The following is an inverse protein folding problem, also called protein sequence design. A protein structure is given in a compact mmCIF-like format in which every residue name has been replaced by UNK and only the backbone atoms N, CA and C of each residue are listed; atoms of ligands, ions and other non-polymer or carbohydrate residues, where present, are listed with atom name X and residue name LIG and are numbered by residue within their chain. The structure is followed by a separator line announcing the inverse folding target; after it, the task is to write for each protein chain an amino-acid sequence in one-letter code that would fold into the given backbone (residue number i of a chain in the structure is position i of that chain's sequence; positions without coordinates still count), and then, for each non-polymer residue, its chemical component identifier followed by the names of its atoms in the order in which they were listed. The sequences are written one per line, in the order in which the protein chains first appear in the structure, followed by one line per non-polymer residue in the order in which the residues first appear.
data_IF_677068420475
#
_entry.id   IF_677068420475
#
_cell.length_a   1.000
_cell.length_b   1.000
_cell.length_c   1.000
_cell.angle_alpha   90.00
_cell.angle_beta   90.00
_cell.angle_gamma   90.00
#
_symmetry.space_group_name_H-M   'P 1'
#
loop_
_entity.id
_entity.type
_entity.pdbx_description
1 polymer ?
#
# COMPACT_ATOMS: atom_id res chain seq x y z
N UNK A 1 35.73 -14.62 -9.04
CA UNK A 1 34.28 -14.53 -8.13
C UNK A 1 34.41 -13.66 -6.47
N UNK A 2 35.69 -13.22 -5.77
CA UNK A 2 35.96 -12.79 -4.72
C UNK A 2 35.99 -11.40 -5.85
N UNK A 3 36.23 -10.64 -6.74
CA UNK A 3 35.65 -8.85 -7.46
C UNK A 3 34.51 -8.76 -7.83
N UNK A 4 33.68 -10.22 -8.35
CA UNK A 4 32.22 -9.95 -8.61
C UNK A 4 31.38 -9.72 -7.06
N UNK A 5 31.63 -10.78 -6.03
CA UNK A 5 31.41 -10.19 -4.86
C UNK A 5 31.30 -8.87 -4.10
N UNK A 6 32.42 -8.11 -4.08
CA UNK A 6 32.67 -7.23 -3.79
C UNK A 6 31.82 -5.97 -4.36
N UNK A 7 32.09 -6.47 -6.07
CA UNK A 7 31.37 -5.20 -6.66
C UNK A 7 29.64 -5.27 -6.47
N UNK A 8 29.19 -6.61 -6.43
CA UNK A 8 27.80 -6.63 -5.78
C UNK A 8 27.20 -5.83 -4.82
N UNK A 9 27.96 -6.23 -3.43
CA UNK A 9 28.15 -5.56 -2.11
C UNK A 9 28.20 -4.33 -2.41
N UNK A 10 28.52 -3.32 -2.89
CA UNK A 10 28.65 -1.84 -3.54
C UNK A 10 27.67 -1.60 -4.13
N UNK A 11 26.70 -2.54 -4.96
CA UNK A 11 26.09 -2.25 -6.11
C UNK A 11 24.85 -2.41 -4.83
N UNK A 12 24.74 -3.44 -4.48
CA UNK A 12 23.49 -3.34 -3.66
C UNK A 12 23.36 -2.55 -2.46
N UNK A 13 24.04 -1.97 -1.68
CA UNK A 13 24.12 -0.64 -0.73
C UNK A 13 23.84 0.23 -1.40
N UNK A 14 24.47 0.61 -2.74
CA UNK A 14 23.49 1.96 -3.26
C UNK A 14 21.65 1.47 -3.77
N UNK A 15 21.51 0.26 -4.05
CA UNK A 15 20.61 -0.04 -4.11
C UNK A 15 19.13 0.11 -3.28
N UNK A 16 19.68 -0.33 -1.55
CA UNK A 16 18.81 -0.29 -0.81
C UNK A 16 18.78 0.94 -0.43
N UNK A 17 19.48 1.86 -0.83
CA UNK A 17 19.29 3.25 -0.43
C UNK A 17 18.28 3.88 -1.74
N UNK A 18 18.10 3.15 -2.24
CA UNK A 18 16.60 3.65 -3.64
C UNK A 18 15.61 2.90 -3.01
N UNK A 19 15.58 1.98 -2.00
CA UNK A 19 14.00 1.36 -1.52
C UNK A 19 13.45 2.39 -0.98
N UNK A 20 13.77 3.46 -0.03
CA UNK A 20 13.37 4.87 0.22
C UNK A 20 12.70 6.07 -0.50
N UNK A 21 13.14 5.64 -1.39
CA UNK A 21 13.31 6.90 -2.97
C UNK A 21 11.69 7.11 -2.65
N UNK A 22 11.13 8.15 -2.93
CA UNK A 22 10.01 8.87 -3.59
C UNK A 22 9.39 8.67 -4.50
N UNK A 23 10.12 8.80 -5.67
CA UNK A 23 9.71 8.19 -7.36
C UNK A 23 9.48 7.04 -7.27
N UNK A 24 8.32 6.62 -7.28
CA UNK A 24 8.30 5.10 -7.38
C UNK A 24 8.94 4.16 -8.20
N UNK A 25 8.94 4.62 -9.23
CA UNK A 25 9.53 4.22 -10.70
C UNK A 25 11.23 3.71 -10.20
N UNK A 26 11.96 4.42 -9.45
CA UNK A 26 13.10 3.95 -8.90
C UNK A 26 13.10 3.48 -7.35
N UNK A 27 12.02 3.46 -6.81
CA UNK A 27 11.50 2.25 -5.66
C UNK A 27 11.20 0.53 -6.93
N UNK A 28 10.61 1.07 -6.89
CA UNK A 28 9.97 -0.29 -7.73
C UNK A 28 11.78 -1.25 -8.49
N UNK A 29 12.32 -0.22 -9.56
CA UNK A 29 13.64 -0.43 -10.19
C UNK A 29 14.67 -1.07 -9.24
N UNK A 30 14.21 -0.74 -7.82
CA UNK A 30 15.34 -0.91 -6.76
C UNK A 30 14.86 -2.41 -6.27
N UNK A 31 13.49 -2.65 -5.92
CA UNK A 31 13.27 -3.82 -5.64
C UNK A 31 13.33 -4.92 -6.61
N UNK A 32 13.10 -4.41 -7.53
CA UNK A 32 13.44 -5.78 -8.38
C UNK A 32 14.92 -5.94 -8.98
N UNK A 33 15.82 -5.13 -8.80
CA UNK A 33 17.60 -5.39 -9.04
C UNK A 33 17.31 -5.75 -7.77
N UNK A 34 17.15 -6.36 -6.33
CA UNK A 34 16.98 -6.75 -5.08
C UNK A 34 16.55 -8.46 -5.37
N UNK A 35 15.29 -8.22 -5.90
CA UNK A 35 14.76 -9.50 -6.14
C UNK A 35 15.56 -10.16 -7.17
N UNK A 36 16.29 -10.11 -8.74
CA UNK A 36 17.01 -10.54 -9.36
C UNK A 36 18.40 -11.10 -8.57
N UNK A 37 18.93 -10.33 -7.57
CA UNK A 37 20.12 -10.56 -7.01
C UNK A 37 19.77 -11.72 -5.97
N UNK A 38 18.56 -11.82 -5.26
CA UNK A 38 18.11 -12.87 -4.47
C UNK A 38 17.99 -14.03 -4.87
N UNK A 39 17.10 -13.97 -6.30
CA UNK A 39 16.90 -15.66 -7.10
C UNK A 39 18.24 -16.10 -7.23
N UNK A 40 19.31 -15.67 -7.22
CA UNK A 40 20.69 -16.53 -8.12
C UNK A 40 21.40 -16.40 -7.06
N UNK A 41 21.89 -17.86 -6.56
CA UNK A 41 22.41 -18.18 -5.71
C UNK A 41 24.39 -18.08 -5.88
N UNK A 42 24.17 -17.79 -7.29
CA UNK A 42 25.39 -17.46 -7.85
C UNK A 42 26.28 -15.83 -7.51
N UNK A 43 24.66 -14.97 -7.36
CA UNK A 43 25.09 -13.67 -6.86
C UNK A 43 24.91 -13.24 -5.68
N UNK A 44 23.56 -13.19 -5.08
CA UNK A 44 23.83 -13.09 -3.54
C UNK A 44 23.31 -13.93 -3.00
N UNK A 45 21.78 -15.03 -3.42
CA UNK A 45 20.90 -15.37 -2.46
C UNK A 45 19.94 -14.59 -1.87
N UNK A 46 19.10 -15.00 -1.35
CA UNK A 46 17.66 -14.69 -0.30
C UNK A 46 18.84 -14.41 1.00
N UNK A 47 19.40 -15.05 1.79
CA UNK A 47 19.39 -15.10 2.80
C UNK A 47 20.57 -13.85 3.07
N UNK A 48 21.67 -13.59 2.40
CA UNK A 48 22.45 -12.40 2.23
C UNK A 48 21.87 -11.66 2.23
N UNK A 49 20.97 -11.52 1.13
CA UNK A 49 19.85 -10.14 1.13
C UNK A 49 19.51 -9.74 2.13
N UNK A 50 18.58 -10.54 2.62
CA UNK A 50 17.57 -9.91 3.95
C UNK A 50 18.77 -9.54 5.47
N UNK A 51 20.04 -10.58 5.40
CA UNK A 51 20.91 -9.96 6.04
C UNK A 51 21.42 -8.39 6.14
N UNK A 52 21.83 -7.95 5.18
CA UNK A 52 22.14 -6.87 4.33
C UNK A 52 20.96 -5.65 4.36
N UNK A 53 19.55 -6.00 4.49
CA UNK A 53 19.10 -5.34 4.61
C UNK A 53 18.34 -4.98 6.20
N UNK A 54 18.36 -6.20 6.59
CA UNK A 54 18.68 -5.77 8.17
C UNK A 54 19.68 -4.84 8.96
N UNK A 55 20.62 -4.98 8.34
CA UNK A 55 21.98 -4.37 8.79
C UNK A 55 22.03 -3.11 8.04
N UNK A 56 21.22 -2.63 7.22
CA UNK A 56 20.93 -1.49 6.88
C UNK A 56 19.69 -0.87 7.97
N UNK A 57 18.80 -1.23 8.08
CA UNK A 57 17.90 -0.99 9.02
C UNK A 57 18.25 -0.84 10.55
N UNK A 58 19.35 -1.57 11.10
CA UNK A 58 20.30 -0.79 12.34
C UNK A 58 20.57 -0.17 12.32
N UNK A 59 21.47 0.27 11.15
CA UNK A 59 22.45 1.65 10.95
C UNK A 59 21.73 3.01 10.56
N UNK A 60 20.26 2.62 10.18
CA UNK A 60 18.95 3.79 9.86
C UNK A 60 19.12 4.66 11.54
N UNK A 61 20.17 5.73 11.38
CA UNK A 61 20.14 6.48 12.70
C UNK A 61 18.47 7.14 12.94
N UNK A 62 18.80 8.12 13.71
CA UNK A 62 17.25 8.79 14.30
C UNK A 62 17.23 9.94 12.95
N UNK A 63 17.48 9.54 11.85
CA UNK A 63 17.21 11.32 10.64
C UNK A 63 15.58 11.17 10.25
N UNK A 64 15.34 11.92 9.80
CA UNK A 64 13.77 12.03 9.37
C UNK A 64 14.01 11.39 8.04
N UNK A 65 14.57 10.82 7.36
CA UNK A 65 14.71 9.98 6.17
C UNK A 65 14.61 8.46 6.98
N UNK A 66 14.64 8.22 8.30
CA UNK A 66 14.26 7.12 8.98
C UNK A 66 12.81 6.39 8.66
N UNK A 67 12.34 6.66 8.11
CA UNK A 67 10.74 6.25 8.08
C UNK A 67 10.65 5.80 6.52
N UNK A 68 11.06 6.66 6.00
CA UNK A 68 11.13 6.55 4.14
C UNK A 68 12.21 5.20 4.32
N UNK A 69 13.22 5.21 4.64
CA UNK A 69 13.90 4.00 4.41
C UNK A 69 13.39 2.74 5.37
N UNK A 70 12.95 2.62 6.06
CA UNK A 70 12.14 1.56 6.95
C UNK A 70 11.39 1.16 6.22
N UNK A 71 10.33 1.79 5.73
CA UNK A 71 8.85 1.62 4.97
C UNK A 71 9.75 0.93 3.71
N UNK A 72 10.73 1.70 2.83
CA UNK A 72 11.32 0.98 1.67
C UNK A 72 11.63 -0.69 1.71
N UNK A 73 11.90 -0.92 2.94
CA UNK A 73 12.90 -2.17 3.35
C UNK A 73 11.83 -3.14 3.67
N UNK A 74 10.65 -2.74 4.60
CA UNK A 74 9.87 -3.49 5.04
C UNK A 74 8.66 -3.89 3.73
N UNK A 75 8.60 -2.93 2.61
CA UNK A 75 7.70 -3.37 1.64
C UNK A 75 8.72 -4.14 0.66
N UNK A 76 10.16 -3.90 0.55
CA UNK A 76 10.95 -4.77 0.06
C UNK A 76 11.31 -6.21 0.21
N UNK A 77 10.83 -6.54 1.64
CA UNK A 77 11.30 -8.13 2.06
C UNK A 77 9.81 -8.45 1.73
N UNK A 78 8.62 -7.60 1.80
CA UNK A 78 6.88 -7.95 1.61
C UNK A 78 6.93 -8.49 0.13
N UNK A 79 7.83 -7.99 -0.58
CA UNK A 79 7.92 -7.90 -1.65
C UNK A 79 8.83 -9.48 -2.34
N UNK A 80 10.06 -9.75 -1.38
CA UNK A 80 10.23 -10.91 -1.63
C UNK A 80 9.96 -12.00 -0.91
N UNK A 81 9.13 -11.82 0.09
CA UNK A 81 8.81 -13.16 0.42
C UNK A 81 7.58 -13.51 -0.46
N UNK A 82 6.72 -12.90 -1.57
CA UNK A 82 6.15 -13.27 -2.16
C UNK A 82 6.40 -14.07 -3.56
N UNK A 83 8.17 -14.39 -3.49
CA UNK A 83 8.75 -14.81 -4.24
C UNK A 83 9.53 -16.15 -3.74
N UNK A 84 9.64 -16.09 -2.82
CA UNK A 84 10.55 -17.67 -1.96
C UNK A 84 9.45 -17.72 -1.28
N UNK A 85 9.60 -19.14 -1.14
CA UNK A 85 8.68 -20.34 -0.12
C UNK A 85 9.13 -19.90 1.10
N UNK A 86 8.66 -19.77 2.38
CA UNK A 86 8.66 -20.00 3.64
C UNK A 86 9.01 -21.38 3.65
N UNK A 87 9.98 -21.75 4.66
CA UNK A 87 10.08 -23.04 5.48
C UNK A 87 10.25 -22.87 6.88
N UNK A 88 9.48 -24.13 7.46
CA UNK A 88 9.15 -24.01 8.88
C UNK A 88 10.42 -24.71 9.25
N UNK A 89 11.20 -24.00 9.75
CA UNK A 89 12.64 -23.93 10.41
C UNK A 89 12.73 -25.52 11.72
N UNK A 90 11.72 -26.52 11.57
CA UNK A 90 11.91 -27.45 12.43
C UNK A 90 10.72 -28.55 11.15
N UNK A 91 11.44 -29.30 10.52
CA UNK A 91 10.93 -30.83 9.85
C UNK A 91 10.87 -31.53 10.89
N UNK A 92 9.59 -31.37 11.62
CA UNK A 92 9.13 -32.77 12.41
C UNK A 92 9.52 -33.81 11.60
N UNK A 93 10.62 -34.06 11.65
CA UNK A 93 11.28 -35.82 11.67
C UNK A 93 9.72 -36.46 11.84
N UNK A 94 8.98 -36.30 11.58
CA UNK A 94 7.88 -37.84 12.08
C UNK A 94 9.27 -38.80 12.27
N UNK A 95 9.38 -39.53 13.27
CA UNK A 95 10.11 -40.74 14.07
C UNK A 95 9.46 -42.20 13.18
N UNK A 96 9.21 -41.70 12.52
CA UNK A 96 8.69 -43.61 11.43
C UNK A 96 9.81 -43.60 10.96
N UNK A 97 10.75 -44.39 11.97
CA UNK A 97 12.43 -45.04 11.53
C UNK A 97 11.82 -46.42 10.67
N UNK A 98 12.07 -46.27 9.06
CA UNK A 98 12.64 -47.67 8.60
C UNK A 98 13.77 -47.22 7.68
N UNK A 99 14.90 -46.95 8.67
CA UNK A 99 16.12 -46.80 8.35
C UNK A 99 17.05 -47.54 7.27
N UNK A 100 16.63 -46.63 6.07
CA UNK A 100 17.47 -46.19 4.47
C UNK A 100 18.03 -44.87 4.59
N UNK A 101 19.26 -45.31 5.12
CA UNK A 101 20.63 -44.38 5.24
C UNK A 101 20.94 -44.01 4.07
N UNK A 102 20.81 -43.01 3.42
CA UNK A 102 21.46 -42.05 2.57
C UNK A 102 21.59 -41.09 2.04
N UNK A 103 20.33 -40.17 2.13
CA UNK A 103 19.61 -39.12 1.75
C UNK A 103 19.66 -37.54 2.98
N UNK A 104 20.38 -37.28 3.42
CA UNK A 104 20.10 -35.95 4.15
C UNK A 104 19.33 -35.22 3.58
N UNK A 105 17.97 -34.62 3.81
CA UNK A 105 16.63 -33.57 3.59
C UNK A 105 17.76 -32.12 3.02
N UNK A 106 18.02 -31.93 1.42
CA UNK A 106 18.81 -30.94 1.00
C UNK A 106 17.30 -29.50 1.79
N UNK A 107 17.71 -28.72 2.39
CA UNK A 107 17.25 -27.34 2.79
C UNK A 107 17.40 -26.44 1.72
N UNK A 108 16.03 -26.20 1.05
CA UNK A 108 16.18 -25.33 0.19
C UNK A 108 16.93 -24.31 0.46
N UNK A 109 18.13 -24.09 -0.50
CA UNK A 109 18.93 -22.66 0.06
C UNK A 109 17.99 -21.05 -0.13
N UNK A 110 16.76 -22.04 -1.40
CA UNK A 110 15.67 -20.44 -1.27
C UNK A 110 14.59 -19.92 -0.23
N UNK A 111 14.98 -20.51 0.71
CA UNK A 111 13.80 -20.39 1.86
C UNK A 111 14.07 -19.30 2.82
N UNK A 112 13.11 -19.04 3.35
CA UNK A 112 12.85 -17.92 3.99
C UNK A 112 12.35 -18.23 5.67
N UNK A 113 13.10 -17.79 7.08
CA UNK A 113 12.68 -18.60 8.05
C UNK A 113 11.85 -17.49 8.93
N UNK A 114 11.32 -17.52 10.08
CA UNK A 114 10.57 -16.31 10.85
C UNK A 114 12.04 -15.59 11.54
N UNK A 115 12.70 -16.63 12.04
CA UNK A 115 14.05 -16.08 12.44
C UNK A 115 14.97 -14.95 11.30
N UNK A 116 14.56 -14.97 10.33
CA UNK A 116 14.78 -14.44 9.50
C UNK A 116 14.37 -13.04 9.32
N UNK A 117 12.73 -13.52 9.31
CA UNK A 117 11.93 -12.33 9.13
C UNK A 117 11.69 -10.98 10.54
N UNK A 118 11.90 -11.66 12.11
CA UNK A 118 11.33 -11.21 12.91
C UNK A 118 12.11 -9.43 13.11
N UNK A 119 13.32 -9.75 13.06
CA UNK A 119 13.71 -8.48 12.92
C UNK A 119 13.42 -6.82 12.27
N UNK A 120 12.83 -7.67 11.29
CA UNK A 120 12.13 -6.63 10.33
C UNK A 120 11.00 -5.99 11.10
N UNK A 121 10.19 -6.79 11.33
CA UNK A 121 8.58 -7.08 12.28
C UNK A 121 9.34 -6.03 13.24
N UNK A 122 9.75 -6.53 14.10
CA UNK A 122 10.11 -5.70 15.25
C UNK A 122 10.78 -4.43 15.40
N UNK A 123 11.79 -4.02 14.54
CA UNK A 123 11.82 -2.67 13.95
C UNK A 123 10.94 -1.93 13.17
N UNK A 124 10.34 -2.31 12.68
CA UNK A 124 9.11 -1.64 11.75
C UNK A 124 7.76 -1.44 13.01
N UNK A 125 7.72 -2.21 13.93
CA UNK A 125 6.48 -1.35 14.93
C UNK A 125 7.30 -0.49 15.71
N UNK A 126 8.35 0.02 15.43
CA UNK A 126 8.59 1.30 16.40
C UNK A 126 7.39 2.82 16.61
N UNK A 127 7.10 3.37 17.46
CA UNK A 127 6.25 4.01 17.70
C UNK A 127 6.78 5.26 16.81
N UNK A 128 8.08 5.56 17.13
CA UNK A 128 8.50 6.65 16.12
C UNK A 128 8.78 6.98 14.68
N UNK A 129 8.06 6.15 13.84
CA UNK A 129 7.92 5.52 12.46
C UNK A 129 7.08 6.24 11.67
N UNK A 130 5.70 6.53 12.58
CA UNK A 130 4.50 6.79 12.19
C UNK A 130 3.57 5.45 11.69
N UNK A 131 2.50 5.50 11.83
CA UNK A 131 1.33 4.45 10.71
C UNK A 131 1.69 3.89 9.87
N UNK A 132 2.50 4.35 8.83
CA UNK A 132 2.28 3.80 7.57
C UNK A 132 3.40 2.68 7.98
N UNK A 133 4.58 2.80 8.49
CA UNK A 133 5.57 1.84 8.48
C UNK A 133 5.10 0.45 9.37
N UNK A 134 4.10 1.43 10.46
CA UNK A 134 3.75 -0.07 11.37
C UNK A 134 2.58 -0.58 10.42
N UNK A 135 1.82 -0.37 9.91
CA UNK A 135 1.03 -0.92 8.71
C UNK A 135 1.67 -1.97 8.28
N UNK A 136 2.47 -1.80 7.13
CA UNK A 136 3.95 -2.51 6.58
C UNK A 136 4.35 -3.53 7.78
N UNK A 137 4.88 -3.18 8.58
CA UNK A 137 5.32 -3.98 9.21
C UNK A 137 4.26 -4.95 9.83
N UNK A 138 3.12 -4.89 9.94
CA UNK A 138 1.93 -5.73 10.54
C UNK A 138 0.99 -6.18 8.85
N UNK A 139 1.34 -5.97 7.94
CA UNK A 139 1.22 -7.33 7.39
C UNK A 139 2.15 -7.89 6.99
N UNK A 140 3.85 -7.31 7.14
CA UNK A 140 4.78 -8.50 6.97
C UNK A 140 4.74 -9.74 8.41
N UNK A 141 4.15 -8.91 9.39
CA UNK A 141 3.94 -10.05 10.42
C UNK A 141 2.82 -11.16 10.33
N UNK A 142 1.68 -10.66 9.43
CA UNK A 142 0.42 -11.36 9.06
C UNK A 142 0.76 -12.31 8.11
N UNK A 143 1.19 -12.20 7.27
CA UNK A 143 2.82 -12.91 5.79
C UNK A 143 3.26 -14.09 6.88
N UNK A 144 4.08 -13.47 7.51
CA UNK A 144 5.10 -15.12 8.63
C UNK A 144 3.49 -15.96 9.40
N UNK A 145 2.63 -14.84 9.87
CA UNK A 145 1.27 -15.99 10.78
C UNK A 145 0.73 -16.48 9.56
N UNK A 146 0.30 -16.80 8.56
CA UNK A 146 -0.23 -17.53 7.65
C UNK A 146 0.59 -18.44 7.29
N UNK A 147 1.97 -18.24 7.06
CA UNK A 147 3.29 -19.42 6.63
C UNK A 147 3.26 -20.57 7.48
N UNK A 148 3.08 -19.63 8.94
CA UNK A 148 4.28 -20.79 10.03
C UNK A 148 3.36 -20.72 11.57
N UNK A 149 2.25 -20.38 11.56
CA UNK A 149 1.00 -19.97 12.49
C UNK A 149 1.71 -19.60 13.65
N UNK A 150 0.39 -19.15 14.52
CA UNK A 150 1.20 -18.32 15.66
C UNK A 150 1.76 -18.81 16.95
N UNK A 151 2.23 -20.29 16.24
CA UNK A 151 3.19 -21.10 17.47
C UNK A 151 4.70 -20.41 17.14
N UNK A 152 4.92 -20.49 15.60
CA UNK A 152 6.19 -19.66 15.56
C UNK A 152 6.14 -18.13 15.57
N UNK A 153 4.97 -17.28 15.69
CA UNK A 153 5.14 -15.91 15.75
C UNK A 153 5.24 -15.19 17.38
N UNK A 154 5.17 -16.42 18.60
CA UNK A 154 5.05 -16.23 19.89
C UNK A 154 6.31 -15.65 20.58
N UNK A 155 7.67 -15.98 19.88
CA UNK A 155 8.88 -15.03 20.26
C UNK A 155 8.56 -13.72 19.45
N UNK A 156 8.49 -13.73 18.20
CA UNK A 156 8.34 -12.06 17.95
C UNK A 156 7.23 -11.52 18.16
N UNK A 157 6.33 -11.85 19.23
CA UNK A 157 5.35 -11.21 19.81
C UNK A 157 5.93 -11.09 21.28
N UNK A 158 6.60 -12.00 21.84
CA UNK A 158 7.05 -11.74 23.43
C UNK A 158 8.14 -10.68 23.19
N UNK A 159 8.64 -10.18 21.91
CA UNK A 159 9.82 -9.14 21.96
C UNK A 159 9.01 -7.04 21.92
N UNK A 160 7.91 -8.04 21.49
CA UNK A 160 7.14 -6.53 21.34
C UNK A 160 6.61 -5.99 22.69
N UNK A 161 6.14 -5.05 22.69
CA UNK A 161 5.00 -4.29 23.91
C UNK A 161 3.59 -4.67 24.02
N UNK A 162 2.97 -4.74 24.95
CA UNK A 162 1.69 -5.22 25.09
C UNK A 162 0.57 -4.78 23.86
N UNK A 163 0.91 -3.47 24.06
CA UNK A 163 -0.11 -3.05 23.07
C UNK A 163 0.37 -3.11 21.67
N UNK A 164 1.25 -3.09 21.16
CA UNK A 164 1.70 -3.70 19.66
C UNK A 164 1.32 -5.88 19.62
N UNK A 165 1.31 -6.03 20.50
CA UNK A 165 0.82 -7.68 20.64
C UNK A 165 -0.36 -7.52 20.12
N UNK A 166 -1.77 -6.87 21.21
CA UNK A 166 -2.67 -6.60 20.78
C UNK A 166 -2.85 -6.27 19.24
N UNK A 167 -2.35 -5.43 19.18
CA UNK A 167 -2.87 -5.08 17.44
C UNK A 167 -2.37 -6.00 16.60
N UNK A 168 -1.65 -6.77 16.92
CA UNK A 168 -0.73 -7.71 16.04
C UNK A 168 -2.06 -9.06 16.15
N UNK A 169 -2.51 -9.55 17.36
CA UNK A 169 -3.57 -10.24 17.25
C UNK A 169 -4.61 -10.10 16.85
N UNK A 170 -4.66 -9.02 16.95
CA UNK A 170 -6.39 -8.35 16.20
C UNK A 170 -6.22 -8.41 14.54
N UNK A 171 -5.16 -8.11 14.34
CA UNK A 171 -5.00 -8.77 12.72
C UNK A 171 -4.33 -9.88 12.33
N UNK A 172 -4.31 -10.75 12.94
CA UNK A 172 -4.23 -12.13 12.44
C UNK A 172 -5.78 -12.71 12.68
N UNK A 173 -6.18 -12.48 14.43
CA UNK A 173 -7.80 -12.83 13.84
C UNK A 173 -8.97 -12.33 12.63
N UNK A 174 -8.29 -10.83 12.28
CA UNK A 174 -9.08 -10.05 10.95
C UNK A 174 -8.32 -10.72 10.12
N UNK A 175 -7.42 -11.44 9.32
CA UNK A 175 -7.23 -12.52 8.58
C UNK A 175 -7.61 -13.85 8.76
N UNK A 176 -7.71 -14.42 9.72
CA UNK A 176 -8.19 -15.92 9.44
C UNK A 176 -10.15 -15.66 9.40
N UNK A 177 -10.58 -14.62 9.06
CA UNK A 177 -11.86 -14.69 8.74
C UNK A 177 -12.88 -15.10 9.85
N UNK A 178 -12.62 -14.64 11.03
CA UNK A 178 -13.05 -15.13 12.52
C UNK A 178 -13.59 -13.65 12.35
N UNK A 179 -14.57 -13.48 11.68
CA UNK A 179 -15.39 -11.96 11.88
C UNK A 179 -16.47 -12.78 13.42
N UNK A 180 -15.79 -11.77 14.40
CA UNK A 180 -16.76 -12.62 15.50
C UNK A 180 -17.75 -11.86 15.67
N UNK A 181 -18.65 -11.29 14.87
CA UNK A 181 -20.02 -10.81 15.03
C UNK A 181 -20.70 -12.18 14.38
N UNK A 182 -20.07 -12.92 13.69
CA UNK A 182 -21.28 -14.32 12.77
C UNK A 182 -21.70 -15.35 13.81
N UNK A 183 -20.55 -15.57 14.54
CA UNK A 183 -20.99 -17.07 15.36
C UNK A 183 -22.37 -16.56 16.81
N UNK A 184 -22.46 -15.25 16.83
CA UNK A 184 -23.33 -14.97 17.73
C UNK A 184 -24.70 -14.34 17.17
N UNK A 185 -25.26 -14.65 16.37
CA UNK A 185 -26.83 -14.83 15.60
C UNK A 185 -27.47 -16.38 16.20
N UNK A 186 -27.30 -16.72 17.65
CA UNK A 186 -28.04 -17.48 18.04
C UNK A 186 -29.34 -16.92 18.66
N UNK A 187 -29.84 -16.40 18.23
CA UNK A 187 -31.88 -16.25 18.27
C UNK A 187 -31.92 -16.06 19.89
N UNK A 188 -31.06 -15.35 20.24
CA UNK A 188 -31.25 -14.74 21.39
C UNK A 188 -31.46 -13.33 21.27
N UNK A 189 -33.04 -13.12 21.02
CA UNK A 189 -34.18 -12.11 21.39
C UNK A 189 -33.36 -11.28 22.72
N UNK A 190 -32.21 -10.31 21.90
CA UNK A 190 -31.93 -9.12 22.99
C UNK A 190 -33.03 -7.74 23.35
N UNK A 191 -33.42 -8.17 24.59
CA UNK A 191 -34.38 -7.57 25.09
C UNK A 191 -34.71 -6.53 24.81
N UNK A 192 -36.16 -5.88 23.52
CA UNK A 192 -36.35 -5.02 22.67
C UNK A 192 -36.07 -4.00 23.95
N UNK A 193 -35.63 -2.92 24.00
CA UNK A 193 -35.97 -1.74 24.63
C UNK A 193 -36.64 -0.75 23.98
N UNK A 194 -37.87 -0.81 24.69
CA UNK A 194 -39.52 -0.47 24.28
C UNK A 194 -39.01 1.22 24.72
N UNK A 195 -39.55 2.00 23.39
CA UNK A 195 -39.38 3.26 23.27
C UNK A 195 -39.43 4.09 24.79
N UNK A 196 -40.06 3.44 25.71
CA UNK A 196 -40.54 4.21 26.99
C UNK A 196 -39.06 4.77 27.66
N UNK A 197 -38.66 3.09 27.25
CA UNK A 197 -37.13 3.25 28.28
C UNK A 197 -35.64 4.19 27.81
N UNK A 198 -36.32 5.26 26.52
CA UNK A 198 -35.28 5.93 26.38
C UNK A 198 -36.19 7.45 26.91
N UNK A 199 -37.13 7.79 27.08
CA UNK A 199 -37.59 9.33 28.16
C UNK A 199 -37.32 9.45 29.12
N UNK A 200 -36.05 10.33 28.88
CA UNK A 200 -34.96 10.76 29.81
C UNK A 200 -33.50 10.60 29.74
N UNK A 201 -33.30 9.92 28.59
CA UNK A 201 -31.93 10.40 27.99
C UNK A 201 -31.53 11.38 27.34
N UNK A 202 -31.25 12.57 28.45
CA UNK A 202 -30.51 13.73 27.71
C UNK A 202 -29.23 13.64 27.49
N UNK A 203 -28.92 13.78 26.27
CA UNK A 203 -27.29 13.94 25.52
C UNK A 203 -27.60 15.52 25.84
N UNK A 204 -26.59 15.87 26.96
CA UNK A 204 -26.09 16.77 26.93
C UNK A 204 -24.90 16.94 25.96
N UNK A 205 -25.12 17.52 24.80
CA UNK A 205 -24.52 17.89 23.66
C UNK A 205 -23.45 19.29 24.28
N UNK A 206 -22.52 19.45 24.82
CA UNK A 206 -22.19 20.97 24.63
C UNK A 206 -22.07 21.58 23.79
N UNK A 207 -22.85 21.82 22.61
CA UNK A 207 -21.90 22.81 21.90
C UNK A 207 -21.58 24.24 22.34
N UNK A 208 -20.90 24.51 22.80
CA UNK A 208 -20.00 26.08 23.12
C UNK A 208 -19.91 26.45 21.85
N UNK A 209 -21.00 27.76 21.51
CA UNK A 209 -21.25 28.82 20.54
C UNK A 209 -19.89 29.82 20.90
N UNK A 210 -19.15 30.14 20.13
CA UNK A 210 -18.29 31.16 20.29
C UNK A 210 -18.57 32.46 20.05
N UNK A 211 -18.94 33.13 21.32
CA UNK A 211 -19.70 34.45 21.91
C UNK A 211 -18.50 35.39 20.88
N UNK A 212 -19.17 35.65 19.09
CA UNK A 212 -18.39 37.10 19.38
C UNK A 212 -18.92 38.20 19.20
N UNK A 213 -18.55 39.15 20.46
CA UNK A 213 -19.10 40.50 21.02
C UNK A 213 -18.38 41.36 19.69
N UNK A 214 -19.15 42.66 19.56
CA UNK A 214 -18.40 43.23 18.57
C UNK A 214 -18.12 44.62 19.32
N UNK A 215 -16.63 44.73 19.44
CA UNK A 215 -15.91 46.04 20.08
C UNK A 215 -14.75 45.42 21.07
N UNK A 216 -14.09 45.69 20.47
CA UNK A 216 -12.62 46.07 21.42
C UNK A 216 -11.53 46.28 20.72
N UNK A 217 -11.19 47.66 20.13
CA UNK A 217 -10.15 47.79 19.70
C UNK A 217 -8.69 47.64 20.52
N UNK A 218 -8.04 46.78 19.80
CA UNK A 218 -6.14 47.27 20.02
C UNK A 218 -5.77 47.30 21.42
N UNK A 219 -5.09 46.09 22.41
CA UNK A 219 -3.81 46.37 22.87
C UNK A 219 -3.77 44.87 22.46
N UNK A 220 -1.87 44.97 22.43
CA UNK A 220 -1.08 44.19 22.67
C UNK A 220 -1.17 43.47 24.37
N UNK A 221 -1.75 42.40 24.69
CA UNK A 221 -1.92 41.69 25.69
C UNK A 221 -1.66 40.23 25.55
N UNK A 222 -0.89 39.52 26.28
CA UNK A 222 -0.51 38.15 26.53
C UNK A 222 -1.43 37.18 26.25
N UNK A 223 -0.85 36.23 25.68
CA UNK A 223 -1.36 35.27 24.90
C UNK A 223 -1.64 34.49 26.32
N UNK A 224 -3.21 34.40 25.91
CA UNK A 224 -3.94 33.30 27.02
C UNK A 224 -3.21 32.25 27.21
N UNK A 225 -3.58 31.41 28.37
CA UNK A 225 -3.22 29.91 28.76
C UNK A 225 -3.53 28.57 27.74
N UNK A 226 -3.05 27.80 27.41
CA UNK A 226 -3.57 26.96 26.18
C UNK A 226 -4.44 26.17 27.35
N UNK A 227 -5.69 26.24 26.67
CA UNK A 227 -6.74 25.26 27.21
C UNK A 227 -6.14 24.21 26.66
N UNK A 228 -6.35 22.97 28.27
CA UNK A 228 -6.33 21.90 27.98
C UNK A 228 -7.40 21.03 26.87
N UNK A 229 -6.38 20.93 25.29
CA UNK A 229 -7.09 20.00 24.01
C UNK A 229 -7.01 20.89 23.59
N UNK A 230 -6.61 22.02 23.64
CA UNK A 230 -6.21 23.19 22.40
C UNK A 230 -4.75 22.86 22.11
N UNK A 231 -4.70 21.97 20.52
CA UNK A 231 -3.49 21.45 19.68
C UNK A 231 -2.97 22.91 19.35
N UNK A 232 -1.90 23.33 19.05
CA UNK A 232 -1.09 24.28 18.70
C UNK A 232 -1.56 24.59 17.12
N UNK A 233 -2.15 25.26 16.46
CA UNK A 233 -2.69 24.94 14.98
C UNK A 233 -1.76 25.95 14.44
N UNK A 234 -0.50 25.68 14.52
CA UNK A 234 0.42 26.77 14.08
C UNK A 234 1.77 25.90 13.30
N UNK A 235 1.92 24.53 13.05
CA UNK A 235 2.36 24.16 12.30
C UNK A 235 2.28 22.84 11.44
N UNK A 236 0.89 22.22 11.62
CA UNK A 236 0.48 20.81 11.10
C UNK A 236 -0.91 20.32 10.27
N UNK A 237 -1.56 21.56 10.11
CA UNK A 237 -2.40 21.66 9.40
C UNK A 237 -2.29 21.78 7.89
N UNK A 238 -1.35 22.45 7.34
CA UNK A 238 -0.85 21.85 5.69
C UNK A 238 -0.63 20.52 5.35
N UNK A 239 -0.41 19.89 6.29
CA UNK A 239 -0.12 18.42 5.93
C UNK A 239 -1.26 17.82 6.24
N UNK A 240 -1.96 17.80 6.52
CA UNK A 240 -3.67 17.33 6.08
C UNK A 240 -4.62 17.53 4.83
N UNK A 241 -3.86 18.51 4.69
CA UNK A 241 -4.74 18.67 3.30
C UNK A 241 -4.17 18.07 2.19
N UNK A 242 -2.60 18.32 2.39
CA UNK A 242 -2.14 17.20 0.99
C UNK A 242 -2.06 15.99 1.04
N UNK A 243 -2.61 15.56 2.23
CA UNK A 243 -2.48 13.66 2.35
C UNK A 243 -3.53 13.20 1.75
N UNK A 244 -4.87 14.00 2.01
CA UNK A 244 -6.20 14.01 1.20
C UNK A 244 -6.66 13.88 -0.25
N UNK A 245 -4.94 15.19 -0.81
CA UNK A 245 -5.10 15.17 -2.32
C UNK A 245 -4.24 14.39 -2.67
N UNK A 246 -3.46 14.09 -2.28
CA UNK A 246 -2.71 12.57 -2.80
C UNK A 246 -3.43 11.54 -2.78
N UNK A 247 -4.29 11.31 -1.63
CA UNK A 247 -5.26 10.00 -1.46
C UNK A 247 -6.25 9.68 -2.61
N UNK A 248 -6.33 11.46 -2.85
CA UNK A 248 -7.68 11.65 -3.89
C UNK A 248 -7.61 11.39 -5.44
N UNK A 249 -6.04 11.05 -5.56
CA UNK A 249 -5.54 11.04 -6.97
C UNK A 249 -5.88 12.49 -8.00
N UNK A 250 -5.66 13.64 -7.13
CA UNK A 250 -6.35 14.90 -8.13
C UNK A 250 -5.03 15.74 -8.14
N UNK A 251 -3.91 15.52 -7.50
CA UNK A 251 -2.66 16.17 -8.00
C UNK A 251 -1.80 15.87 -9.08
N UNK A 252 -3.17 17.06 -10.61
CA UNK A 252 -2.03 16.94 -11.42
C UNK A 252 -0.79 17.73 -11.29
N UNK A 253 -0.07 16.60 -11.57
CA UNK A 253 1.53 16.83 -11.47
C UNK A 253 2.04 17.66 -12.75
N UNK A 254 1.83 19.32 -12.00
CA UNK A 254 2.31 20.71 -12.52
C UNK A 254 3.18 21.13 -11.75
N UNK A 255 4.16 20.74 -12.93
CA UNK A 255 5.67 21.75 -12.55
C UNK A 255 7.24 21.14 -12.05
N UNK A 256 8.06 20.64 -12.85
CA UNK A 256 8.63 21.15 -14.05
C UNK A 256 10.00 21.08 -13.83
N UNK A 257 10.54 20.31 -15.45
CA UNK A 257 11.86 20.73 -15.47
C UNK A 257 12.02 19.62 -16.78
N UNK A 258 10.91 19.39 -17.94
CA UNK A 258 11.61 19.36 -19.01
C UNK A 258 11.17 20.27 -20.13
N UNK A 259 10.98 21.44 -20.07
CA UNK A 259 10.93 22.64 -20.92
C UNK A 259 12.04 22.51 -22.08
N UNK A 260 12.39 22.10 -22.79
CA UNK A 260 12.63 22.64 -24.14
C UNK A 260 12.75 21.83 -25.33
N UNK A 261 12.79 20.07 -25.07
CA UNK A 261 13.04 19.53 -26.33
C UNK A 261 11.74 18.95 -27.24
N UNK A 262 10.88 19.46 -26.43
CA UNK A 262 9.04 18.97 -26.61
C UNK A 262 8.11 20.00 -27.61
N UNK A 263 8.67 21.46 -27.70
CA UNK A 263 8.25 22.48 -28.42
C UNK A 263 8.20 22.29 -29.71
N UNK A 264 8.87 21.30 -30.16
CA UNK A 264 9.08 21.06 -32.18
C UNK A 264 8.10 20.57 -32.02
N UNK A 265 7.53 19.55 -31.34
CA UNK A 265 6.47 18.44 -31.87
C UNK A 265 5.07 18.72 -31.78
N UNK A 266 4.69 19.61 -31.37
CA UNK A 266 3.17 20.26 -31.52
C UNK A 266 2.42 20.98 -32.74
N UNK A 267 3.12 20.03 -33.88
CA UNK A 267 2.52 21.15 -34.82
C UNK A 267 2.40 19.73 -35.64
N UNK A 268 2.28 17.83 -35.29
CA UNK A 268 2.15 17.16 -35.80
C UNK A 268 0.82 15.99 -35.58
N UNK A 269 -0.29 15.83 -35.86
CA UNK A 269 -1.09 15.44 -35.31
C UNK A 269 -0.94 13.90 -35.84
N UNK A 270 0.05 13.20 -35.56
CA UNK A 270 0.30 11.67 -35.80
C UNK A 270 -0.38 11.20 -34.88
N UNK A 271 -1.74 9.99 -35.41
CA UNK A 271 -1.73 9.16 -34.74
C UNK A 271 -1.24 7.82 -34.41
N UNK A 272 -0.80 7.67 -33.09
CA UNK A 272 -0.22 6.54 -33.00
C UNK A 272 -0.62 5.38 -33.33
N UNK A 273 0.42 4.60 -33.93
CA UNK A 273 -0.05 3.31 -34.76
C UNK A 273 -1.02 2.30 -33.60
N UNK A 274 -1.28 1.52 -34.02
CA UNK A 274 -2.59 0.10 -33.83
C UNK A 274 -0.92 -0.86 -32.93
N UNK A 275 -0.84 -0.64 -32.34
CA UNK A 275 -0.05 -1.93 -31.32
C UNK A 275 1.25 -1.55 -30.73
N UNK A 276 1.13 -0.11 -30.07
CA UNK A 276 1.91 0.65 -29.02
C UNK A 276 1.94 0.06 -28.10
N UNK A 277 0.64 -0.28 -27.40
CA UNK A 277 0.42 -0.89 -26.08
C UNK A 277 0.82 -1.70 -26.15
N UNK A 278 0.77 -2.62 -27.03
CA UNK A 278 1.19 -4.44 -27.11
C UNK A 278 2.74 -4.91 -27.39
N UNK A 279 3.04 -4.11 -27.92
CA UNK A 279 4.65 -4.17 -28.16
C UNK A 279 5.74 -3.44 -27.12
N UNK A 280 5.17 -2.62 -25.97
CA UNK A 280 5.94 -2.14 -24.79
C UNK A 280 5.51 -2.35 -23.55
N UNK A 281 4.55 -3.05 -23.24
CA UNK A 281 3.77 -3.90 -22.14
C UNK A 281 4.32 -5.25 -22.04
N UNK A 282 5.09 -5.99 -22.94
CA UNK A 282 4.65 -7.32 -22.73
C UNK A 282 4.03 -8.35 -22.50
N UNK A 283 3.20 -8.35 -22.59
CA UNK A 283 1.59 -8.74 -22.87
C UNK A 283 1.55 -9.30 -24.15
N UNK A 284 2.68 -10.35 -24.99
CA UNK A 284 2.34 -11.04 -25.73
C UNK A 284 2.99 -12.47 -25.09
N UNK A 285 1.89 -13.23 -25.16
CA UNK A 285 1.71 -14.54 -24.37
C UNK A 285 1.59 -14.73 -23.06
N UNK A 286 -0.10 -14.47 -22.48
CA UNK A 286 -0.70 -14.85 -21.84
C UNK A 286 -1.64 -15.78 -22.57
N UNK A 287 -1.34 -16.81 -23.41
CA UNK A 287 -2.29 -17.90 -23.50
C UNK A 287 -3.37 -18.76 -22.57
N UNK A 288 -4.17 -17.50 -22.95
CA UNK A 288 -5.27 -17.53 -21.92
C UNK A 288 -6.22 -19.09 -22.86
N UNK A 289 -6.09 -19.69 -21.56
CA UNK A 289 -7.29 -21.10 -22.65
C UNK A 289 -8.65 -20.18 -22.84
N UNK A 290 -9.43 -20.91 -23.62
CA UNK A 290 -10.54 -20.66 -24.15
C UNK A 290 -11.52 -20.43 -23.11
N UNK A 291 -11.21 -21.33 -21.58
CA UNK A 291 -12.14 -21.70 -20.52
C UNK A 291 -11.88 -20.40 -19.76
N UNK A 292 -10.78 -19.66 -19.78
CA UNK A 292 -10.72 -18.64 -18.90
C UNK A 292 -11.27 -17.43 -19.28
N UNK A 293 -10.80 -17.37 -21.07
CA UNK A 293 -11.92 -16.58 -21.36
C UNK A 293 -13.25 -16.27 -21.63
N UNK A 294 -13.86 -17.32 -21.40
CA UNK A 294 -15.05 -17.56 -21.32
C UNK A 294 -15.78 -17.58 -19.99
N UNK A 295 -14.80 -17.30 -18.86
CA UNK A 295 -15.30 -16.82 -17.54
C UNK A 295 -15.09 -15.57 -17.05
N UNK A 296 -14.18 -14.92 -18.16
CA UNK A 296 -14.21 -13.51 -18.16
C UNK A 296 -15.16 -12.70 -18.69
N UNK A 297 -15.79 -13.57 -19.45
CA UNK A 297 -16.72 -13.02 -20.65
C UNK A 297 -17.91 -13.00 -19.82
N UNK A 298 -18.36 -14.15 -18.90
CA UNK A 298 -19.35 -14.67 -17.96
C UNK A 298 -19.51 -13.41 -17.04
N UNK A 299 -18.29 -13.27 -15.64
CA UNK A 299 -18.32 -12.44 -15.04
C UNK A 299 -18.15 -10.69 -15.33
N UNK A 300 -18.02 -10.26 -16.86
CA UNK A 300 -18.29 -9.03 -17.40
C UNK A 300 -19.92 -8.90 -17.44
N UNK A 301 -20.23 -9.95 -18.22
CA UNK A 301 -21.56 -9.63 -17.89
C UNK A 301 -22.85 -9.63 -16.69
N UNK A 302 -22.10 -10.30 -16.03
CA UNK A 302 -22.58 -10.37 -14.43
C UNK A 302 -21.92 -8.86 -14.14
N UNK A 303 -21.34 -8.09 -14.35
CA UNK A 303 -21.20 -7.03 -14.14
C UNK A 303 -22.00 -6.06 -14.72
N UNK A 304 -22.82 -6.32 -15.60
CA UNK A 304 -23.62 -5.65 -16.73
C UNK A 304 -22.39 -4.57 -17.53
N UNK A 305 -21.08 -5.40 -18.06
CA UNK A 305 -20.15 -5.13 -19.10
C UNK A 305 -20.20 -5.62 -19.97
N UNK A 306 -21.26 -6.17 -20.26
CA UNK A 306 -21.33 -7.47 -21.63
C UNK A 306 -21.76 -6.80 -22.55
N UNK A 307 -22.65 -6.10 -22.67
CA UNK A 307 -23.63 -4.96 -23.73
C UNK A 307 -22.74 -3.75 -23.73
N UNK A 308 -21.89 -3.80 -24.20
CA UNK A 308 -20.76 -2.14 -24.27
C UNK A 308 -21.08 -2.16 -26.14
N UNK A 309 -21.49 -2.76 -26.83
CA UNK A 309 -21.45 -3.12 -28.09
C UNK A 309 -23.47 -1.49 -28.21
N UNK A 310 -24.16 -2.22 -27.38
CA UNK A 310 -25.28 -1.57 -27.31
C UNK A 310 -25.23 0.25 -26.35
N UNK A 311 -24.34 0.18 -25.91
CA UNK A 311 -23.99 1.55 -25.21
C UNK A 311 -23.44 2.28 -26.04
N UNK A 312 -22.35 2.11 -27.20
CA UNK A 312 -21.55 2.88 -27.96
C UNK A 312 -23.13 3.82 -29.08
N UNK A 313 -23.89 3.48 -29.31
CA UNK A 313 -24.66 3.99 -30.48
C UNK A 313 -25.62 5.15 -29.54
N UNK A 314 -25.41 4.44 -28.25
CA UNK A 314 -26.20 5.94 -27.38
C UNK A 314 -25.50 7.45 -27.08
N UNK A 315 -24.00 6.72 -26.68
CA UNK A 315 -23.02 7.53 -26.51
C UNK A 315 -22.83 8.47 -27.76
N UNK A 316 -22.91 8.25 -28.92
CA UNK A 316 -23.11 8.78 -29.92
C UNK A 316 -24.28 9.01 -30.25
N UNK A 317 -25.49 9.02 -30.20
CA UNK A 317 -26.59 9.62 -30.56
C UNK A 317 -26.97 11.06 -29.20
N UNK A 318 -26.50 11.17 -28.50
CA UNK A 318 -26.36 12.19 -27.43
C UNK A 318 -24.96 13.18 -27.93
N UNK A 319 -23.61 12.55 -28.12
CA UNK A 319 -22.97 13.68 -28.95
C UNK A 319 -23.43 14.17 -30.14
N UNK A 320 -24.37 13.92 -31.23
CA UNK A 320 -24.97 13.78 -32.19
C UNK A 320 -26.12 15.23 -31.64
N UNK A 321 -26.72 14.69 -30.58
CA UNK A 321 -27.79 15.73 -30.13
C UNK A 321 -27.13 16.96 -29.32
N UNK A 322 -25.99 17.16 -28.75
CA UNK A 322 -25.19 18.08 -28.17
C UNK A 322 -24.89 18.83 -29.26
N UNK A 323 -23.88 18.36 -30.18
CA UNK A 323 -23.67 19.02 -31.76
C UNK A 323 -24.76 19.90 -32.33
N UNK A 324 -25.76 19.24 -32.04
CA UNK A 324 -27.02 20.15 -33.06
C UNK A 324 -27.68 21.01 -32.31
N UNK A 325 -27.89 20.95 -30.66
CA UNK A 325 -27.83 21.87 -30.21
C UNK A 325 -27.08 23.47 -30.01
N UNK A 326 -25.60 22.91 -30.04
CA UNK A 326 -24.91 24.30 -30.75
C UNK A 326 -24.61 24.95 -31.58
N UNK A 327 -25.24 24.01 -32.72
CA UNK A 327 -25.32 24.58 -34.03
C UNK A 327 -26.43 25.48 -33.88
N UNK A 328 -27.41 25.18 -32.98
CA UNK A 328 -28.98 26.44 -33.18
C UNK A 328 -28.20 27.62 -32.63
N UNK A 329 -27.17 27.33 -31.64
CA UNK A 329 -27.32 29.03 -30.80
C UNK A 329 -26.47 29.70 -31.55
N UNK A 330 -25.47 29.37 -32.41
CA UNK A 330 -24.49 30.27 -32.85
C UNK A 330 -25.24 31.19 -34.55
N UNK A 331 -26.18 30.09 -34.77
CA UNK A 331 -27.30 30.89 -36.20
C UNK A 331 -27.77 31.93 -35.46
N UNK A 332 -28.05 32.67 -34.01
CA UNK A 332 -28.83 33.48 -33.26
C UNK A 332 -28.21 35.22 -33.55
N UNK A 333 -26.76 34.91 -33.38
CA UNK A 333 -26.34 36.27 -33.04
C UNK A 333 -25.65 37.01 -34.47
N UNK A 334 -25.96 37.39 -35.58
CA UNK A 334 -26.00 37.90 -36.14
C UNK A 334 -26.00 39.49 -36.22
N UNK A 335 -25.44 40.05 -35.32
CA UNK A 335 -25.65 41.37 -34.92
C UNK A 335 -25.52 42.57 -35.97
N UNK A 336 -26.84 42.45 -36.60
CA UNK A 336 -26.28 43.78 -37.71
C UNK A 336 -25.81 45.00 -37.35
N UNK A 337 -24.98 45.65 -37.33
CA UNK A 337 -24.34 46.53 -36.73
C UNK A 337 -24.68 47.66 -38.09
N UNK A 338 -25.72 48.72 -37.55
CA UNK A 338 -26.05 50.28 -38.29
C UNK A 338 -25.05 51.13 -37.87
#
# INVERSE_FOLDING_TARGET
KAEVSLALDVLVEHIIDRLGDSNLRLHEGARKCLLFAAERNDLLGLKPALLMLSARLSKAGRSGERAKVHFGILDAVNFLLQHFPGSRGGGHIDDDLDDDEADAPHVPEDSWTQGDIAPFIIAGMDDSLGPRVRDCAAALAVTVYQTFGMEVMKPTLAALRPAKQALLKQKFEEFEGFDPQEEGEGDEEGPELRPADLEGLVICGSAIKPQQLPGAASSKAAAPPPLPGCVNVDYDEEFVMDGILEDAGLVFGGTGMVGEALAAAASSSQRLPPGFLTNHLGLTGMDLDEDDHRFLEEELAGMGLGDIEGGIDEQQALLLSLQESQGIRNRGMSVEVF
#
